data_IF_396277478616
#
_entry.id   IF_396277478616
#
_cell.length_a   1.000
_cell.length_b   1.000
_cell.length_c   1.000
_cell.angle_alpha   90.00
_cell.angle_beta   90.00
_cell.angle_gamma   90.00
#
_symmetry.space_group_name_H-M   'P 1'
#
loop_
_entity.id
_entity.type
_entity.pdbx_description
1 polymer ?
#
# COMPACT_ATOMS: atom_id res chain seq x y z
N UNK A 1 63.08 15.61 -27.17
CA UNK A 1 61.63 16.17 -26.98
C UNK A 1 60.07 14.87 -27.35
N UNK A 2 60.75 13.87 -27.52
CA UNK A 2 59.54 12.69 -27.90
C UNK A 2 59.29 11.75 -26.86
N UNK A 3 60.43 11.50 -26.00
CA UNK A 3 59.86 10.90 -25.07
C UNK A 3 59.07 11.32 -23.71
N UNK A 4 59.04 12.73 -23.63
CA UNK A 4 58.09 13.21 -22.67
C UNK A 4 57.05 13.41 -23.13
N UNK A 5 56.06 13.72 -24.16
CA UNK A 5 54.93 13.52 -24.80
C UNK A 5 54.53 12.20 -24.96
N UNK A 6 55.11 10.81 -24.80
CA UNK A 6 54.71 9.55 -24.65
C UNK A 6 54.76 9.53 -23.58
N UNK A 7 55.11 10.01 -22.63
CA UNK A 7 54.77 9.33 -20.85
C UNK A 7 53.38 10.46 -20.62
N UNK A 8 53.18 11.31 -20.93
CA UNK A 8 52.47 12.43 -20.59
C UNK A 8 50.97 11.63 -21.24
N UNK A 9 51.17 11.08 -22.44
CA UNK A 9 50.28 10.34 -23.11
C UNK A 9 49.95 9.13 -22.46
N UNK A 10 50.64 8.03 -21.92
CA UNK A 10 50.80 7.34 -20.94
C UNK A 10 49.54 7.67 -19.56
N UNK A 11 50.21 8.39 -18.67
CA UNK A 11 49.53 9.27 -17.89
C UNK A 11 48.24 9.48 -18.10
N UNK A 12 47.71 10.75 -18.82
CA UNK A 12 46.36 10.71 -19.45
C UNK A 12 45.54 9.47 -18.98
N UNK A 13 45.98 8.39 -20.58
CA UNK A 13 45.10 7.60 -20.86
C UNK A 13 45.16 6.79 -19.44
N UNK A 14 45.83 6.33 -18.43
CA UNK A 14 45.90 5.99 -17.56
C UNK A 14 44.88 6.15 -16.20
N UNK A 15 44.69 7.89 -16.17
CA UNK A 15 44.03 8.40 -15.29
C UNK A 15 42.56 8.70 -15.80
N UNK A 16 42.28 8.83 -17.01
CA UNK A 16 41.33 8.18 -17.64
C UNK A 16 40.49 6.92 -17.32
N UNK A 17 41.02 5.87 -17.36
CA UNK A 17 40.92 4.47 -17.55
C UNK A 17 40.45 4.20 -16.52
N UNK A 18 41.39 4.94 -14.97
CA UNK A 18 40.95 4.52 -13.63
C UNK A 18 39.64 5.61 -13.41
N UNK A 19 39.70 6.97 -13.96
CA UNK A 19 38.51 7.66 -13.77
C UNK A 19 37.22 7.07 -14.31
N UNK A 20 37.48 6.64 -15.61
CA UNK A 20 35.96 6.08 -15.91
C UNK A 20 35.64 4.26 -15.46
N UNK A 21 36.98 3.53 -14.46
CA UNK A 21 36.37 2.34 -13.90
C UNK A 21 35.73 2.72 -12.36
N UNK A 22 36.22 3.48 -11.42
CA UNK A 22 35.88 3.99 -10.65
C UNK A 22 34.27 4.40 -10.63
N UNK A 23 33.72 4.97 -11.81
CA UNK A 23 32.98 5.75 -11.92
C UNK A 23 31.69 4.83 -12.35
N UNK A 24 31.85 4.03 -13.16
CA UNK A 24 31.32 3.37 -13.83
C UNK A 24 30.93 1.94 -13.41
N UNK A 25 31.88 1.35 -12.37
CA UNK A 25 30.97 0.28 -11.65
C UNK A 25 29.93 0.77 -10.63
N UNK A 26 28.91 1.83 -10.58
CA UNK A 26 28.12 1.40 -9.71
C UNK A 26 27.11 0.69 -10.63
N UNK A 27 27.56 -1.11 -10.07
CA UNK A 27 26.34 -2.54 -10.39
C UNK A 27 25.15 -1.96 -9.61
N UNK A 28 24.17 -2.45 -10.20
CA UNK A 28 23.03 -2.50 -9.88
C UNK A 28 22.74 -3.16 -8.18
N UNK A 29 23.86 -4.32 -8.13
CA UNK A 29 24.11 -4.63 -6.88
C UNK A 29 24.48 -4.05 -5.26
N UNK A 30 25.30 -3.03 -6.01
CA UNK A 30 25.27 -1.82 -4.70
C UNK A 30 24.18 -1.03 -4.43
N UNK A 31 23.54 -0.84 -5.20
CA UNK A 31 22.75 0.09 -4.96
C UNK A 31 21.27 -0.86 -3.95
N UNK A 32 20.94 -1.98 -4.04
CA UNK A 32 20.10 -3.00 -3.91
C UNK A 32 20.43 -3.34 -2.22
N UNK A 33 21.74 -3.57 -2.14
CA UNK A 33 22.47 -3.98 -0.54
C UNK A 33 22.62 -2.69 0.08
N UNK A 34 22.95 -0.94 -0.74
CA UNK A 34 23.03 -0.23 -0.13
C UNK A 34 21.55 0.15 0.26
N UNK A 35 20.97 -0.03 -0.29
CA UNK A 35 18.84 -0.38 0.22
C UNK A 35 18.79 -0.88 1.57
N UNK A 36 18.79 -2.22 1.35
CA UNK A 36 18.67 -3.28 2.71
C UNK A 36 19.92 -2.54 3.58
N UNK A 37 20.84 -2.17 3.80
CA UNK A 37 21.58 -1.78 4.86
C UNK A 37 21.14 -0.72 5.70
N UNK A 38 20.33 -0.04 4.57
CA UNK A 38 19.74 1.48 5.25
C UNK A 38 19.02 1.56 5.64
N UNK A 39 18.00 0.23 5.38
CA UNK A 39 16.42 0.04 5.92
C UNK A 39 16.54 -1.00 6.60
N UNK A 40 17.53 -1.66 6.81
CA UNK A 40 18.14 -2.91 8.33
C UNK A 40 18.51 -1.66 9.68
N UNK A 41 19.05 -0.72 9.46
CA UNK A 41 19.49 0.14 10.12
C UNK A 41 18.05 0.94 11.04
N UNK A 42 17.22 0.63 10.38
CA UNK A 42 15.53 0.85 10.75
C UNK A 42 14.84 -0.04 11.76
N UNK A 43 15.32 -0.37 13.28
CA UNK A 43 14.07 -0.96 13.48
C UNK A 43 12.72 -1.50 13.89
N UNK A 44 12.04 -0.44 13.65
CA UNK A 44 11.08 -0.12 13.78
C UNK A 44 10.35 -0.71 12.35
N UNK A 45 10.92 -0.13 11.16
CA UNK A 45 10.75 -0.41 10.04
C UNK A 45 11.09 -2.12 9.54
N UNK A 46 11.71 -2.45 10.20
CA UNK A 46 12.15 -4.07 10.29
C UNK A 46 10.97 -5.11 10.81
N UNK A 47 10.51 -4.59 12.30
CA UNK A 47 9.89 -5.11 13.25
C UNK A 47 8.20 -5.22 11.81
N UNK A 48 8.35 -4.03 11.72
CA UNK A 48 6.59 -3.93 10.98
C UNK A 48 6.76 -4.72 9.99
N UNK A 49 8.07 -4.68 8.65
CA UNK A 49 8.38 -5.35 7.77
C UNK A 49 7.89 -7.15 7.95
N UNK A 50 8.42 -7.42 9.11
CA UNK A 50 7.98 -8.95 9.96
C UNK A 50 6.48 -9.11 10.19
N UNK A 51 6.04 -8.16 10.15
CA UNK A 51 4.78 -8.01 11.03
C UNK A 51 3.73 -8.46 9.38
N UNK A 52 3.98 -7.68 8.85
CA UNK A 52 3.28 -7.13 7.36
C UNK A 52 3.78 -8.68 6.69
N UNK A 53 4.68 -9.41 6.37
CA UNK A 53 4.68 -10.73 5.85
C UNK A 53 4.15 -11.65 6.61
N UNK A 54 4.29 -11.84 8.45
CA UNK A 54 3.23 -12.81 8.79
C UNK A 54 1.66 -12.51 8.62
N UNK A 55 1.41 -10.97 8.23
CA UNK A 55 0.07 -11.16 7.92
C UNK A 55 -0.22 -11.81 6.50
N UNK A 56 0.46 -11.34 5.57
CA UNK A 56 -0.03 -11.99 4.40
C UNK A 56 0.01 -13.23 4.27
N UNK A 57 1.14 -13.58 4.84
CA UNK A 57 1.35 -15.29 4.95
C UNK A 57 0.06 -15.94 5.86
N UNK A 58 -0.89 -15.16 6.55
CA UNK A 58 -1.33 -15.69 7.35
C UNK A 58 -3.02 -14.84 6.28
N UNK A 59 -3.01 -14.55 5.45
CA UNK A 59 -4.05 -14.31 4.82
C UNK A 59 -3.46 -15.87 3.55
N UNK A 60 -2.81 -16.05 3.23
CA UNK A 60 -2.57 -16.83 2.54
C UNK A 60 -2.83 -18.83 2.86
N UNK A 61 -2.65 -19.00 4.35
CA UNK A 61 -2.56 -20.14 4.60
C UNK A 61 -3.56 -20.40 6.15
N UNK A 62 -3.88 -18.96 6.17
CA UNK A 62 -4.49 -18.74 7.60
C UNK A 62 -6.29 -19.34 7.77
N UNK A 63 -6.51 -19.57 6.32
CA UNK A 63 -8.11 -20.38 6.12
C UNK A 63 -7.90 -21.97 6.33
N UNK A 64 -6.57 -22.29 5.64
CA UNK A 64 -6.60 -23.95 6.03
C UNK A 64 -5.89 -24.45 7.18
N UNK A 65 -5.13 -23.66 8.13
CA UNK A 65 -4.86 -23.77 9.49
C UNK A 65 -5.66 -23.07 10.73
N UNK A 66 -6.61 -22.57 10.37
CA UNK A 66 -7.65 -22.65 11.49
C UNK A 66 -8.35 -23.73 12.41
N UNK A 67 -7.86 -23.79 13.69
CA UNK A 67 -8.41 -25.19 14.14
C UNK A 67 -9.69 -25.22 14.34
N UNK A 68 -10.64 -23.96 13.72
CA UNK A 68 -12.07 -24.34 13.61
C UNK A 68 -12.37 -24.43 12.08
N UNK A 69 -13.73 -24.82 11.04
CA UNK A 69 -14.25 -24.05 10.72
C UNK A 69 -14.93 -22.79 10.93
N UNK A 70 -14.64 -21.64 10.12
CA UNK A 70 -14.72 -20.22 10.57
C UNK A 70 -16.39 -19.95 11.12
N UNK A 71 -17.70 -20.72 10.13
CA UNK A 71 -18.45 -20.74 10.56
C UNK A 71 -19.02 -22.44 11.33
N UNK A 72 -18.36 -22.88 11.50
CA UNK A 72 -19.49 -23.80 12.68
C UNK A 72 -19.46 -23.73 14.28
N UNK A 73 -20.57 -23.61 14.52
CA UNK A 73 -21.09 -23.36 15.71
C UNK A 73 -20.97 -24.48 16.68
N UNK A 74 -20.56 -23.81 18.24
CA UNK A 74 -20.60 -24.86 19.37
C UNK A 74 -21.92 -23.84 20.42
N UNK A 75 -22.66 -25.00 20.04
CA UNK A 75 -24.19 -24.26 21.15
C UNK A 75 -24.03 -24.43 22.43
N UNK A 76 -22.55 -25.20 22.91
CA UNK A 76 -22.40 -25.69 24.06
C UNK A 76 -21.23 -24.38 24.54
N UNK A 77 -21.18 -23.75 24.06
CA UNK A 77 -19.83 -22.61 23.97
C UNK A 77 -20.35 -21.20 23.66
N UNK A 78 -21.43 -20.74 23.57
CA UNK A 78 -21.70 -19.58 23.20
C UNK A 78 -21.57 -18.41 23.95
N UNK A 79 -20.88 -17.08 23.54
CA UNK A 79 -20.25 -15.86 24.68
C UNK A 79 -19.09 -16.29 25.36
N UNK A 80 -18.90 -17.52 25.36
CA UNK A 80 -17.87 -18.18 26.22
C UNK A 80 -16.21 -17.71 25.63
N UNK A 81 -15.54 -16.79 27.08
CA UNK A 81 -14.24 -16.52 27.06
C UNK A 81 -12.98 -17.44 26.96
N UNK A 82 -11.94 -16.38 26.48
CA UNK A 82 -10.55 -17.43 26.06
C UNK A 82 -10.48 -18.82 27.00
N UNK A 83 -10.56 -19.91 26.27
CA UNK A 83 -10.47 -21.26 27.05
C UNK A 83 -9.07 -22.64 26.38
N UNK A 84 -8.42 -23.69 26.66
CA UNK A 84 -7.73 -24.46 26.05
C UNK A 84 -9.07 -24.92 24.87
N UNK A 85 -9.77 -25.45 24.62
CA UNK A 85 -10.78 -24.74 23.66
C UNK A 85 -10.86 -23.94 22.79
N UNK A 86 -11.45 -22.94 23.14
CA UNK A 86 -11.27 -21.96 22.27
C UNK A 86 -9.89 -20.84 22.41
N UNK A 87 -9.14 -20.92 21.94
CA UNK A 87 -7.66 -19.65 22.28
C UNK A 87 -8.35 -18.50 23.17
N UNK A 88 -9.31 -17.89 21.62
CA UNK A 88 -9.70 -16.37 21.35
C UNK A 88 -11.17 -16.40 22.11
N UNK A 89 -11.57 -17.46 22.78
CA UNK A 89 -13.22 -17.58 22.74
C UNK A 89 -14.00 -17.55 21.53
N UNK A 90 -15.40 -17.53 21.83
CA UNK A 90 -16.44 -17.47 21.28
C UNK A 90 -17.68 -16.59 20.97
N UNK A 91 -17.83 -16.51 19.52
CA UNK A 91 -19.15 -15.53 19.62
C UNK A 91 -20.47 -15.94 19.57
N UNK A 92 -21.10 -14.66 19.40
CA UNK A 92 -23.17 -15.30 19.98
C UNK A 92 -23.40 -16.27 19.52
N UNK A 93 -22.69 -16.91 18.51
CA UNK A 93 -22.98 -17.77 17.51
C UNK A 93 -22.27 -19.31 18.16
N UNK A 94 -21.68 -19.17 18.96
CA UNK A 94 -20.38 -20.40 19.53
C UNK A 94 -19.30 -20.24 18.18
N UNK A 95 -19.26 -19.70 17.53
CA UNK A 95 -18.08 -19.62 16.64
C UNK A 95 -16.54 -19.39 17.19
N UNK A 96 -15.91 -20.23 16.57
CA UNK A 96 -14.10 -19.84 17.25
C UNK A 96 -13.95 -18.71 16.70
N UNK A 97 -13.49 -17.47 17.37
CA UNK A 97 -12.95 -16.04 17.30
C UNK A 97 -11.46 -16.17 16.47
N UNK A 98 -10.55 -17.13 16.97
CA UNK A 98 -9.10 -17.32 16.38
C UNK A 98 -9.37 -17.61 14.87
N UNK A 99 -10.60 -18.96 14.78
CA UNK A 99 -10.64 -18.88 13.78
C UNK A 99 -11.16 -18.80 12.43
N UNK A 100 -12.41 -17.38 13.34
CA UNK A 100 -12.63 -16.02 12.02
C UNK A 100 -11.73 -15.56 11.66
N UNK A 101 -10.44 -14.93 12.38
CA UNK A 101 -9.70 -14.09 12.43
C UNK A 101 -8.62 -14.33 11.06
N UNK A 102 -8.27 -15.75 11.47
CA UNK A 102 -7.59 -16.38 10.47
C UNK A 102 -8.12 -16.20 8.95
N UNK A 103 -9.38 -17.31 9.31
CA UNK A 103 -10.24 -17.17 7.65
C UNK A 103 -10.67 -15.83 6.77
N UNK A 104 -10.89 -14.58 8.01
CA UNK A 104 -11.05 -13.83 7.35
C UNK A 104 -9.86 -12.80 6.92
N UNK A 105 -8.96 -13.12 7.02
CA UNK A 105 -7.84 -12.57 6.74
C UNK A 105 -7.64 -12.32 5.56
N UNK A 106 -7.79 -13.15 4.40
CA UNK A 106 -7.57 -13.09 2.74
C UNK A 106 -8.91 -11.92 2.56
N UNK A 107 -10.41 -12.05 3.27
CA UNK A 107 -11.27 -11.34 2.84
C UNK A 107 -10.85 -9.59 2.75
N UNK A 108 -10.24 -9.35 4.62
CA UNK A 108 -9.95 -8.02 4.69
C UNK A 108 -9.04 -7.54 3.74
N UNK A 109 -7.78 -8.21 3.70
CA UNK A 109 -6.97 -7.54 3.31
C UNK A 109 -6.71 -7.52 1.70
N UNK A 110 -7.24 -8.92 1.38
CA UNK A 110 -7.78 -8.72 -0.51
C UNK A 110 -8.60 -7.63 -0.69
N UNK A 111 -9.67 -7.05 0.06
CA UNK A 111 -10.60 -5.86 0.02
C UNK A 111 -9.62 -5.33 0.01
N UNK A 112 -9.13 -4.58 0.88
CA UNK A 112 -8.00 -3.00 0.80
C UNK A 112 -7.18 -3.04 -0.20
N UNK A 113 -6.59 -4.50 -0.26
CA UNK A 113 -4.79 -4.11 -1.05
C UNK A 113 -5.72 -3.83 -2.90
N UNK A 114 -6.46 -4.90 -2.64
CA UNK A 114 -7.07 -4.45 -3.92
C UNK A 114 -7.58 -3.15 -4.88
N UNK A 115 -8.21 -2.93 -3.89
CA UNK A 115 -8.80 -1.21 -3.78
C UNK A 115 -7.53 -0.11 -4.06
N UNK A 116 -6.74 -0.49 -3.45
CA UNK A 116 -5.61 0.46 -3.77
C UNK A 116 -4.44 0.20 -4.89
N UNK A 117 -4.91 -1.15 -5.22
CA UNK A 117 -4.21 -1.26 -7.00
C UNK A 117 -4.83 -0.81 -7.74
N UNK A 118 -6.37 -0.76 -7.45
CA UNK A 118 -7.09 -0.28 -8.52
C UNK A 118 -7.25 1.14 -8.81
N UNK A 119 -7.28 2.10 -7.54
CA UNK A 119 -7.09 3.72 -7.31
C UNK A 119 -5.71 3.36 -7.80
N UNK A 120 -4.89 2.76 -7.32
CA UNK A 120 -3.41 3.25 -7.59
C UNK A 120 -2.66 3.07 -9.30
N UNK A 121 -3.09 2.44 -9.96
CA UNK A 121 -3.73 1.88 -11.45
C UNK A 121 -4.07 3.19 -11.81
N UNK A 122 -5.28 3.87 -11.71
CA UNK A 122 -6.07 5.02 -12.09
C UNK A 122 -5.52 5.72 -12.06
N UNK A 123 -5.54 6.41 -10.69
CA UNK A 123 -4.67 7.74 -10.36
C UNK A 123 -3.53 7.89 -10.83
N UNK A 124 -2.63 7.06 -10.94
CA UNK A 124 -1.23 7.06 -11.33
C UNK A 124 -1.23 7.22 -12.98
N UNK A 125 -2.26 7.07 -13.79
CA UNK A 125 -2.38 7.21 -15.67
C UNK A 125 -2.54 8.67 -15.42
N UNK A 126 -3.78 8.99 -14.78
CA UNK A 126 -4.47 9.98 -14.48
C UNK A 126 -3.06 11.17 -13.90
N UNK A 127 -2.42 11.08 -13.09
CA UNK A 127 -1.24 11.82 -12.45
C UNK A 127 -0.11 11.91 -13.72
N UNK A 128 0.34 10.61 -14.79
CA UNK A 128 1.40 10.84 -15.47
C UNK A 128 0.65 11.57 -16.16
N UNK A 129 -0.42 11.35 -17.09
CA UNK A 129 -1.33 12.30 -18.41
C UNK A 129 -1.30 14.06 -17.96
N UNK A 130 -1.87 14.23 -16.40
CA UNK A 130 -1.63 15.65 -16.23
C UNK A 130 -0.46 16.42 -16.25
N UNK A 131 0.37 15.70 -15.22
CA UNK A 131 1.62 16.34 -15.23
C UNK A 131 2.57 16.30 -16.63
N UNK A 132 2.53 15.33 -17.63
CA UNK A 132 3.06 15.77 -19.10
C UNK A 132 2.72 16.38 -19.77
N UNK A 133 1.06 16.38 -20.12
CA UNK A 133 0.38 17.47 -21.19
C UNK A 133 0.36 18.68 -20.56
N UNK A 134 -0.22 18.98 -19.25
CA UNK A 134 -0.86 19.56 -18.36
C UNK A 134 -1.69 20.65 -19.27
N UNK A 135 -2.00 22.15 -18.81
CA UNK A 135 -2.84 22.37 -19.32
C UNK A 135 -4.28 21.93 -19.61
N UNK A 136 -5.17 21.92 -20.07
CA UNK A 136 -6.61 21.41 -19.77
C UNK A 136 -7.38 20.00 -19.42
N UNK A 137 -5.99 19.36 -19.53
CA UNK A 137 -6.31 17.94 -19.26
C UNK A 137 -5.47 17.97 -17.53
N UNK A 138 -4.85 18.70 -17.22
CA UNK A 138 -4.40 19.14 -15.90
C UNK A 138 -5.37 19.37 -15.63
N UNK A 139 -5.87 20.50 -15.31
CA UNK A 139 -7.10 21.19 -15.07
C UNK A 139 -8.18 20.47 -14.95
N UNK A 140 -8.35 19.39 -15.93
CA UNK A 140 -9.62 18.76 -15.68
C UNK A 140 -9.55 17.50 -14.41
N UNK A 141 -8.48 16.83 -14.76
CA UNK A 141 -7.91 15.77 -13.79
C UNK A 141 -7.96 16.31 -12.06
N UNK A 142 -7.30 17.43 -11.65
CA UNK A 142 -7.14 18.52 -10.57
C UNK A 142 -8.32 18.83 -10.36
N UNK A 143 -9.18 19.71 -10.77
CA UNK A 143 -10.31 19.81 -10.59
C UNK A 143 -11.59 18.82 -10.07
N UNK A 144 -11.06 17.56 -10.95
CA UNK A 144 -11.87 16.40 -10.25
C UNK A 144 -11.62 15.44 -9.03
N UNK A 145 -10.07 15.71 -9.20
CA UNK A 145 -8.96 15.59 -7.73
C UNK A 145 -9.90 16.26 -6.27
N UNK A 146 -10.20 17.48 -7.35
CA UNK A 146 -10.53 18.49 -5.49
C UNK A 146 -11.85 18.51 -5.22
N UNK A 147 -12.55 18.15 -6.20
CA UNK A 147 -14.30 17.54 -5.84
C UNK A 147 -14.13 16.49 -4.79
N UNK A 148 -13.61 15.55 -5.32
CA UNK A 148 -13.34 14.09 -4.66
C UNK A 148 -12.35 14.50 -2.71
N UNK A 149 -11.31 15.35 -3.07
CA UNK A 149 -10.93 15.65 -1.81
C UNK A 149 -11.77 16.83 -1.01
N UNK A 150 -12.53 17.29 -0.98
CA UNK A 150 -13.63 18.33 -0.72
C UNK A 150 -14.73 17.45 0.18
N UNK A 151 -15.02 16.28 -0.08
CA UNK A 151 -15.56 15.45 0.88
C UNK A 151 -13.95 14.79 2.36
N UNK A 152 -14.83 14.50 3.66
CA UNK A 152 -13.74 13.20 3.95
C UNK A 152 -13.79 12.11 3.46
N UNK A 153 -13.09 10.95 3.36
CA UNK A 153 -13.05 9.74 2.66
C UNK A 153 -13.83 9.45 3.24
N UNK A 154 -14.00 9.15 4.71
CA UNK A 154 -14.55 8.05 5.18
C UNK A 154 -16.15 8.53 4.76
N UNK A 155 -16.92 9.89 4.50
CA UNK A 155 -17.83 10.25 3.95
C UNK A 155 -18.39 10.11 2.85
N UNK A 156 -17.12 10.16 1.94
CA UNK A 156 -17.40 10.05 0.33
C UNK A 156 -17.73 8.64 0.24
N UNK A 157 -16.68 7.70 0.97
CA UNK A 157 -17.08 5.99 0.76
C UNK A 157 -18.41 5.45 1.28
N UNK A 158 -19.05 6.59 2.19
CA UNK A 158 -20.49 5.72 2.78
C UNK A 158 -21.41 6.32 1.90
N UNK A 159 -21.15 7.54 1.28
CA UNK A 159 -22.12 8.08 0.38
C UNK A 159 -22.10 7.07 -1.07
N UNK A 160 -21.23 6.68 -1.44
CA UNK A 160 -20.98 5.72 -2.53
C UNK A 160 -21.57 4.30 -2.56
N UNK A 161 -21.22 3.92 -0.72
CA UNK A 161 -22.17 2.76 -0.74
C UNK A 161 -23.57 2.84 -0.54
N UNK A 162 -23.52 3.78 0.14
CA UNK A 162 -25.37 4.15 0.28
C UNK A 162 -26.23 4.10 -1.20
N UNK A 163 -25.44 4.63 -2.28
CA UNK A 163 -25.97 4.98 -3.78
C UNK A 163 -25.92 3.50 -4.35
N UNK A 164 -24.59 2.34 -4.00
CA UNK A 164 -24.43 1.49 -4.43
C UNK A 164 -25.05 0.01 -4.31
N UNK A 165 -25.78 0.79 -2.94
CA UNK A 165 -26.29 -0.84 -2.03
C UNK A 165 -25.23 -0.96 -0.76
N UNK A 166 -25.48 -2.32 0.28
CA UNK A 166 -24.28 -2.25 1.09
C UNK A 166 -23.74 -3.87 0.24
N UNK A 167 -22.78 -4.51 0.61
CA UNK A 167 -21.75 -5.15 0.07
C UNK A 167 -20.48 -5.00 -0.26
N UNK A 168 -19.84 -6.25 0.55
CA UNK A 168 -18.05 -6.09 -0.19
C UNK A 168 -17.49 -5.50 -1.18
N UNK A 169 -18.11 -6.17 -2.19
CA UNK A 169 -17.88 -4.93 -3.85
C UNK A 169 -18.15 -3.49 -4.18
N UNK A 170 -19.15 -3.25 -2.86
CA UNK A 170 -19.18 -2.11 -2.67
C UNK A 170 -18.61 -1.20 -2.37
N UNK A 171 -18.72 -1.60 -1.09
CA UNK A 171 -16.90 -1.20 -0.45
C UNK A 171 -15.49 -1.52 -1.11
N UNK A 172 -15.41 -2.05 -1.84
CA UNK A 172 -13.92 -2.27 -2.57
C UNK A 172 -14.08 -1.01 -3.74
N UNK A 173 -15.07 -0.67 -4.88
CA UNK A 173 -15.47 0.12 -5.38
C UNK A 173 -15.56 1.71 -4.68
N UNK A 174 -15.93 1.85 -3.25
CA UNK A 174 -15.81 3.02 -2.52
C UNK A 174 -14.66 3.26 -2.37
N UNK A 175 -13.64 2.44 -2.03
CA UNK A 175 -12.54 2.65 -1.13
C UNK A 175 -11.00 2.81 -2.97
N UNK A 176 -11.54 2.01 -3.80
CA UNK A 176 -10.72 2.38 -4.46
C UNK A 176 -11.20 3.63 -4.96
N UNK A 177 -12.60 4.25 -5.69
CA UNK A 177 -12.54 5.74 -5.80
C UNK A 177 -12.11 6.61 -5.06
N UNK A 178 -12.47 6.66 -3.84
CA UNK A 178 -11.51 7.76 -3.09
C UNK A 178 -9.89 7.35 -2.92
N UNK A 179 -9.43 7.08 -3.28
CA UNK A 179 -7.52 6.61 -3.51
C UNK A 179 -7.07 6.87 -5.02
N UNK A 180 -8.13 7.18 -5.72
CA UNK A 180 -7.51 7.74 -7.08
C UNK A 180 -6.83 9.11 -6.70
N UNK A 181 -7.74 9.86 -5.88
CA UNK A 181 -6.89 11.89 -6.46
C UNK A 181 -6.02 11.62 -5.88
N UNK A 182 -5.77 10.61 -4.60
CA UNK A 182 -3.98 11.03 -4.11
C UNK A 182 -2.95 10.51 -4.64
N UNK A 183 -3.33 9.46 -5.64
CA UNK A 183 -2.40 8.78 -6.44
C UNK A 183 -2.02 9.71 -7.97
N UNK A 184 -3.27 10.76 -8.29
CA UNK A 184 -3.43 11.33 -8.95
C UNK A 184 -2.60 12.59 -8.76
N UNK A 185 -2.80 12.94 -7.66
CA UNK A 185 -1.71 14.26 -7.49
C UNK A 185 -0.15 13.91 -6.70
N UNK A 186 -0.16 12.86 -6.70
CA UNK A 186 1.17 12.38 -5.98
C UNK A 186 2.05 12.09 -7.25
N UNK A 187 1.26 11.69 -8.57
CA UNK A 187 1.83 11.33 -9.95
C UNK A 187 2.24 12.55 -10.30
N UNK A 188 1.24 13.53 -10.09
CA UNK A 188 1.27 14.61 -10.99
C UNK A 188 2.92 15.56 -10.62
N UNK A 189 2.74 15.38 -9.37
CA UNK A 189 3.54 16.25 -8.91
C UNK A 189 5.10 15.60 -9.15
N UNK A 190 5.48 13.98 -8.68
CA UNK A 190 6.43 13.69 -9.49
C UNK A 190 6.87 13.46 -11.08
N UNK A 191 6.01 13.52 -11.81
CA UNK A 191 5.89 13.62 -13.20
C UNK A 191 6.51 14.86 -13.84
N UNK A 192 5.95 16.23 -13.11
CA UNK A 192 6.62 17.53 -13.37
C UNK A 192 8.10 17.68 -12.75
N UNK A 193 8.33 16.82 -12.11
CA UNK A 193 9.75 16.82 -11.38
C UNK A 193 10.87 16.60 -12.64
N UNK A 194 10.50 14.68 -12.87
CA UNK A 194 11.23 14.08 -13.64
C UNK A 194 10.81 15.07 -15.49
N UNK A 195 10.06 15.34 -15.60
CA UNK A 195 10.02 16.19 -16.72
C UNK A 195 10.72 16.66 -17.22
N UNK A 196 11.50 17.86 -16.50
CA UNK A 196 12.36 18.87 -17.05
C UNK A 196 13.76 18.43 -16.43
N UNK A 197 13.99 17.05 -16.12
CA UNK A 197 15.22 16.76 -16.12
C UNK A 197 15.95 16.47 -17.57
N UNK A 198 17.80 16.68 -17.77
CA UNK A 198 18.05 16.52 -19.24
C UNK A 198 17.71 15.57 -19.90
N UNK A 199 17.89 13.91 -19.88
CA UNK A 199 17.61 12.83 -20.19
C UNK A 199 16.18 13.01 -21.11
N UNK A 200 15.52 13.57 -20.24
CA UNK A 200 13.87 13.42 -20.97
C UNK A 200 14.01 14.79 -22.03
N UNK A 201 14.41 15.58 -22.04
CA UNK A 201 14.57 16.83 -23.07
C UNK A 201 15.26 16.22 -24.18
N UNK A 202 16.54 15.72 -23.96
CA UNK A 202 17.77 14.65 -24.81
C UNK A 202 16.19 14.13 -25.69
N UNK A 203 15.59 13.11 -24.85
CA UNK A 203 15.14 12.15 -25.81
C UNK A 203 13.97 13.00 -26.50
N UNK A 204 13.13 13.87 -26.12
CA UNK A 204 12.10 14.81 -26.56
C UNK A 204 13.33 15.42 -28.24
N UNK A 205 14.13 16.04 -28.16
CA UNK A 205 14.79 16.58 -28.96
C UNK A 205 15.26 15.44 -30.10
N UNK A 206 15.52 14.40 -29.79
CA UNK A 206 16.10 12.94 -30.28
C UNK A 206 14.55 12.77 -31.80
N UNK A 207 13.49 13.21 -31.38
CA UNK A 207 12.27 12.81 -31.87
C UNK A 207 11.50 11.76 -31.31
N UNK A 208 11.95 11.34 -29.95
CA UNK A 208 11.17 9.92 -29.66
C UNK A 208 9.48 10.63 -29.23
N UNK A 209 8.54 9.83 -29.26
CA UNK A 209 7.64 10.01 -29.28
C UNK A 209 6.76 9.89 -28.22
N UNK A 210 5.70 10.68 -27.45
CA UNK A 210 5.26 10.72 -26.25
C UNK A 210 4.93 9.81 -25.40
N UNK A 211 4.19 8.72 -25.92
CA UNK A 211 3.94 7.56 -25.22
C UNK A 211 5.37 6.92 -24.63
N UNK A 212 6.63 6.83 -25.68
CA UNK A 212 7.93 6.28 -24.94
C UNK A 212 8.84 7.09 -24.06
N UNK A 213 8.21 8.73 -24.27
CA UNK A 213 8.69 9.48 -23.37
C UNK A 213 8.37 9.19 -21.75
N UNK A 214 6.77 9.23 -21.71
CA UNK A 214 5.68 9.20 -20.43
C UNK A 214 6.37 7.93 -19.96
N UNK A 215 6.33 6.75 -20.82
CA UNK A 215 6.36 5.31 -19.74
C UNK A 215 7.71 4.70 -20.37
N UNK A 216 8.73 4.99 -21.05
CA UNK A 216 10.07 4.93 -20.98
C UNK A 216 10.99 5.59 -20.21
N UNK A 217 10.68 6.47 -19.97
CA UNK A 217 11.98 7.70 -19.37
C UNK A 217 11.07 8.58 -18.42
N UNK A 218 9.80 8.84 -17.71
CA UNK A 218 9.03 9.21 -16.92
C UNK A 218 9.11 8.55 -15.84
N UNK A 219 7.90 7.20 -16.21
CA UNK A 219 7.39 6.54 -15.36
C UNK A 219 8.33 5.86 -14.84
N UNK A 220 9.24 5.32 -14.89
CA UNK A 220 10.34 4.85 -13.92
C UNK A 220 11.00 5.96 -13.03
N UNK A 221 11.11 7.13 -13.07
CA UNK A 221 11.79 8.15 -12.35
C UNK A 221 10.50 8.52 -11.17
N UNK A 222 9.52 7.70 -11.53
CA UNK A 222 8.00 8.34 -10.48
C UNK A 222 8.03 6.72 -9.99
N UNK A 223 8.25 6.01 -9.95
CA UNK A 223 8.08 4.51 -9.29
C UNK A 223 8.23 4.63 -7.98
N UNK A 224 9.39 5.42 -7.68
CA UNK A 224 9.82 5.93 -5.98
C UNK A 224 8.32 6.27 -5.22
N UNK A 225 7.96 7.07 -5.77
CA UNK A 225 6.72 8.13 -5.16
C UNK A 225 5.50 7.13 -5.04
N UNK A 226 5.47 6.54 -6.22
CA UNK A 226 4.16 5.53 -6.47
C UNK A 226 4.44 4.52 -4.88
N UNK A 227 5.53 3.81 -5.06
CA UNK A 227 5.54 2.73 -4.13
C UNK A 227 5.61 2.87 -2.79
N UNK A 228 6.26 4.54 -2.28
CA UNK A 228 6.24 4.50 -0.98
C UNK A 228 4.56 5.48 -0.66
N UNK A 229 3.66 5.70 -1.67
CA UNK A 229 2.52 6.08 -1.09
C UNK A 229 1.68 4.42 -1.57
N UNK A 230 1.79 4.19 -1.94
CA UNK A 230 1.07 2.81 -2.84
C UNK A 230 0.99 2.22 -0.70
N UNK A 231 2.28 1.90 -0.09
CA UNK A 231 1.89 1.32 0.98
C UNK A 231 1.52 2.22 2.18
N UNK A 232 1.74 3.37 1.91
CA UNK A 232 1.09 4.03 2.89
C UNK A 232 -0.44 4.34 2.91
N UNK A 233 -0.94 3.93 1.79
CA UNK A 233 -2.41 4.10 1.33
C UNK A 233 -3.41 2.86 1.72
N UNK A 234 -2.22 1.40 1.85
CA UNK A 234 -2.67 0.29 2.35
C UNK A 234 -3.85 0.10 3.71
N UNK A 235 -2.75 1.17 4.45
CA UNK A 235 -3.45 0.84 6.07
C UNK A 235 -4.09 2.02 5.70
N UNK A 236 -4.70 2.83 5.36
CA UNK A 236 -5.53 3.68 5.09
C UNK A 236 -6.95 3.03 4.69
N UNK A 237 -7.14 2.01 3.49
CA UNK A 237 -7.97 1.66 2.71
C UNK A 237 -8.18 0.17 4.07
N UNK A 238 -7.48 -0.17 4.63
CA UNK A 238 -8.37 -1.43 5.44
C UNK A 238 -8.92 -0.90 6.94
N UNK A 239 -8.26 0.45 7.15
CA UNK A 239 -9.41 1.42 8.56
C UNK A 239 -10.52 1.39 7.68
N UNK A 240 -10.57 1.67 6.53
CA UNK A 240 -11.95 2.54 5.65
C UNK A 240 -12.38 1.64 5.64
N UNK A 241 -11.88 0.09 4.72
CA UNK A 241 -13.12 -1.07 4.38
C UNK A 241 -13.35 -1.47 6.18
N UNK A 242 -13.12 -1.55 7.14
CA UNK A 242 -13.32 -1.94 8.57
C UNK A 242 -14.21 -0.84 9.04
N UNK A 243 -13.93 0.51 8.97
CA UNK A 243 -15.25 1.04 8.91
C UNK A 243 -16.14 1.08 8.17
N UNK A 244 -16.27 0.82 7.05
CA UNK A 244 -18.18 0.83 6.99
C UNK A 244 -18.25 -0.81 7.00
N UNK A 245 -17.57 -1.73 6.92
CA UNK A 245 -18.16 -3.30 7.62
C UNK A 245 -18.50 -3.08 8.80
N UNK A 246 -18.05 -2.00 9.41
CA UNK A 246 -18.26 -2.18 11.30
C UNK A 246 -19.78 -1.03 11.44
N UNK A 247 -20.08 -0.28 10.15
CA UNK A 247 -21.03 0.26 10.26
C UNK A 247 -22.41 -0.40 9.56
N UNK A 248 -22.15 -1.41 9.19
CA UNK A 248 -22.84 -2.81 8.35
C UNK A 248 -23.08 -2.06 6.76
N UNK A 249 -22.37 -1.69 5.77
CA UNK A 249 -22.11 -1.62 4.84
C UNK A 249 -21.29 -2.58 3.72
N UNK A 250 -20.53 -3.66 4.58
CA UNK A 250 -19.42 -4.07 4.24
C UNK A 250 -20.06 -5.59 4.18
N UNK A 251 -19.04 -6.75 4.62
CA UNK A 251 -19.30 -8.17 4.53
C UNK A 251 -21.00 -8.79 5.09
N UNK A 252 -21.16 -9.72 4.50
CA UNK A 252 -22.42 -10.10 5.20
C UNK A 252 -22.31 -10.78 6.89
N UNK A 253 -23.23 -10.80 7.84
CA UNK A 253 -22.89 -11.73 9.17
C UNK A 253 -21.93 -12.77 8.82
N UNK A 254 -22.27 -13.64 7.85
CA UNK A 254 -22.15 -15.08 7.43
C UNK A 254 -19.94 -14.95 7.59
N UNK A 255 -20.12 -13.66 6.60
CA UNK A 255 -18.12 -14.01 6.53
C UNK A 255 -17.55 -13.30 7.38
N UNK A 256 -16.24 -14.03 7.52
CA UNK A 256 -15.47 -13.81 8.75
C UNK A 256 -14.32 -12.36 8.32
N UNK A 257 -14.98 -11.77 7.79
CA UNK A 257 -14.20 -9.89 7.63
C UNK A 257 -14.10 -9.12 9.14
N UNK A 258 -12.94 -9.12 9.16
CA UNK A 258 -12.55 -7.93 10.94
C UNK A 258 -13.59 -6.82 11.23
N UNK A 259 -13.85 -5.96 9.59
CA UNK A 259 -14.96 -4.96 10.38
C UNK A 259 -16.80 -5.54 10.82
N UNK A 260 -16.86 -6.52 10.09
CA UNK A 260 -17.99 -7.65 10.62
C UNK A 260 -18.32 -8.17 11.60
N UNK A 261 -16.94 -8.48 12.01
CA UNK A 261 -16.93 -9.18 13.47
C UNK A 261 -16.61 -8.00 14.39
N UNK A 262 -16.51 -7.18 14.28
CA UNK A 262 -16.41 -6.01 15.23
C UNK A 262 -17.71 -5.51 15.87
N UNK A 263 -18.24 -5.51 14.26
CA UNK A 263 -19.49 -4.92 14.08
C UNK A 263 -21.00 -5.54 15.28
N UNK A 264 -20.75 -7.15 14.91
CA UNK A 264 -21.61 -7.85 15.68
C UNK A 264 -21.25 -7.66 17.29
N UNK A 265 -19.94 -7.89 17.55
CA UNK A 265 -19.00 -7.91 18.79
C UNK A 265 -19.80 -6.81 19.80
N UNK A 266 -19.69 -5.42 18.85
CA UNK A 266 -20.74 -4.15 19.88
C UNK A 266 -21.57 -4.34 20.76
N UNK A 267 -22.70 -5.27 20.28
CA UNK A 267 -23.64 -5.33 21.21
C UNK A 267 -23.54 -6.27 22.40
N UNK A 268 -22.43 -6.81 22.83
CA UNK A 268 -21.98 -7.52 23.66
C UNK A 268 -20.58 -7.32 24.42
N UNK A 269 -20.61 -5.69 24.25
CA UNK A 269 -18.95 -5.44 24.78
C UNK A 269 -18.85 -5.88 26.30
N UNK A 270 -20.15 -5.30 27.07
CA UNK A 270 -20.09 -5.92 28.74
C UNK A 270 -20.02 -6.89 28.76
N UNK A 271 -20.83 -8.17 27.86
CA UNK A 271 -20.50 -9.50 28.76
C UNK A 271 -19.51 -10.58 27.66
N UNK A 272 -19.22 -9.93 26.46
CA UNK A 272 -18.16 -11.03 25.91
C UNK A 272 -16.99 -9.65 25.11
N UNK A 273 -16.11 -8.98 25.75
CA UNK A 273 -15.55 -7.96 25.05
C UNK A 273 -14.54 -8.44 24.30
N UNK A 274 -13.88 -9.70 24.43
CA UNK A 274 -12.98 -10.37 23.62
C UNK A 274 -13.12 -10.24 21.65
N UNK A 275 -15.24 -10.31 21.32
CA UNK A 275 -15.52 -10.37 20.65
C UNK A 275 -15.12 -8.98 19.45
N UNK A 276 -14.88 -7.76 20.59
CA UNK A 276 -14.38 -6.78 20.19
C UNK A 276 -12.99 -6.48 20.00
N UNK A 277 -12.29 -6.48 21.43
CA UNK A 277 -11.10 -6.38 21.43
C UNK A 277 -10.03 -6.74 20.56
N UNK A 278 -10.29 -8.46 20.07
CA UNK A 278 -9.57 -9.24 19.45
C UNK A 278 -9.46 -8.62 18.24
N UNK A 279 -10.64 -8.99 17.06
CA UNK A 279 -10.41 -8.39 15.91
C UNK A 279 -9.77 -6.89 15.42
N UNK A 280 -10.34 -6.16 16.53
CA UNK A 280 -9.74 -4.74 16.65
C UNK A 280 -8.14 -4.66 16.62
N UNK A 281 -7.70 -4.96 17.63
CA UNK A 281 -6.00 -5.37 17.75
C UNK A 281 -5.25 -6.03 16.86
N UNK A 282 -6.20 -6.75 15.81
CA UNK A 282 -5.78 -7.41 14.29
C UNK A 282 -5.28 -6.33 13.77
N UNK A 283 -7.06 -6.06 13.61
CA UNK A 283 -6.92 -4.19 12.58
C UNK A 283 -5.53 -3.19 12.46
N UNK A 284 -5.77 -3.31 14.30
CA UNK A 284 -4.98 -1.64 14.44
C UNK A 284 -3.32 -2.12 13.90
N UNK A 285 -2.69 -3.61 14.56
CA UNK A 285 -1.70 -4.21 14.41
C UNK A 285 -1.36 -4.10 12.85
N UNK A 286 -2.34 -4.34 12.21
CA UNK A 286 -2.00 -4.41 10.92
C UNK A 286 -1.76 -3.15 9.99
N UNK A 287 -2.60 -2.37 10.27
CA UNK A 287 -2.79 -0.69 10.10
C UNK A 287 -1.03 -0.20 10.31
N UNK A 288 -0.55 -0.12 11.72
CA UNK A 288 0.96 0.01 12.27
C UNK A 288 1.39 -0.44 11.20
N UNK A 289 1.33 -2.28 11.17
CA UNK A 289 2.58 -2.45 10.65
C UNK A 289 2.60 -1.67 8.91
N UNK A 290 1.76 -1.76 8.18
CA UNK A 290 1.79 -1.00 6.74
C UNK A 290 2.16 0.22 6.83
N UNK A 291 1.96 1.31 7.89
CA UNK A 291 2.18 2.42 7.93
C UNK A 291 3.48 2.54 8.20
N UNK A 292 3.91 1.97 9.65
CA UNK A 292 5.39 1.85 9.87
C UNK A 292 6.51 1.57 9.15
N UNK A 293 5.55 0.30 8.21
CA UNK A 293 6.75 -0.01 7.09
C UNK A 293 6.90 0.89 5.88
N UNK A 294 5.46 1.68 5.50
CA UNK A 294 5.49 2.29 4.38
C UNK A 294 6.86 4.09 5.13
N UNK A 295 6.55 4.17 5.92
CA UNK A 295 7.68 5.36 6.19
C UNK A 295 8.61 4.82 6.60
N UNK A 296 8.94 3.83 7.09
CA UNK A 296 10.65 3.45 6.72
C UNK A 296 10.97 3.03 5.02
N UNK A 297 10.29 2.52 4.24
CA UNK A 297 10.19 3.04 2.75
C UNK A 297 10.85 4.01 2.33
N UNK A 298 9.34 5.24 2.77
CA UNK A 298 9.61 6.14 2.12
C UNK A 298 11.13 6.91 2.93
N UNK A 299 11.84 7.09 4.17
CA UNK A 299 13.24 7.47 4.49
C UNK A 299 14.07 6.95 4.31
N UNK A 300 14.01 5.47 3.98
CA UNK A 300 15.29 4.31 3.12
C UNK A 300 15.34 4.76 1.53
N UNK A 301 14.05 5.33 0.63
CA UNK A 301 14.34 6.15 -0.63
C UNK A 301 14.61 7.18 -0.62
N UNK A 302 14.41 8.43 0.30
CA UNK A 302 14.61 10.04 0.33
C UNK A 302 15.86 9.68 0.14
N UNK A 303 16.59 10.64 -0.81
CA UNK A 303 17.66 10.62 -0.90
C UNK A 303 18.49 12.07 0.09
N UNK A 304 17.70 12.60 0.31
CA UNK A 304 17.80 13.62 1.31
C UNK A 304 17.76 13.52 2.46
N UNK A 305 17.73 12.26 3.20
CA UNK A 305 18.27 11.76 4.23
C UNK A 305 19.60 11.28 4.32
N UNK A 306 20.88 11.38 4.25
CA UNK A 306 22.06 10.87 4.19
C UNK A 306 22.05 10.30 6.32
#
# INVERSE_FOLDING_TARGET
MSNTQNEQAKINTSFEENYIDENIKVSTDGKVKAFVKKFAKRKTAVVAFFIMVALLILALVGPSLAPYEANAFDYDNILSGPSAKHWFGTDQFGRDILSRIMAGAPLTLGVALSSVIVGAAIGTVLGLLSGYYGGWIEMLVMRGADVLFSFPDILLAIAIVAALGPGIINVFIAVAVFTVPSFARIMRSATLAVKGCLYVEVARSLGCKDGRILFKHIFPGTIQSLIVNFTMRIGSAIMAASSLSFLGFGANVADPEWGAMLSLGRSYLSTAPHMVYLPGLVIFITVLAFNLFGDGLRDTLDPKIK
#
